data_IF_078156330766
#
_entry.id   IF_078156330766
#
_cell.length_a   1.000
_cell.length_b   1.000
_cell.length_c   1.000
_cell.angle_alpha   90.00
_cell.angle_beta   90.00
_cell.angle_gamma   90.00
#
_symmetry.space_group_name_H-M   'P 1'
#
loop_
_entity.id
_entity.type
_entity.pdbx_description
1 polymer ?
#
# COMPACT_ATOMS: atom_id res chain seq x y z
N UNK A 1 4.21 -2.80 7.89
CA UNK A 1 4.14 -4.15 7.18
C UNK A 1 4.84 -5.44 8.16
N UNK A 2 4.57 -5.99 8.90
CA UNK A 2 5.47 -6.86 9.59
C UNK A 2 5.96 -8.28 8.77
N UNK A 3 7.02 -8.29 9.13
CA UNK A 3 7.95 -9.57 8.15
C UNK A 3 7.28 -11.05 7.77
N UNK A 4 6.38 -11.05 8.91
CA UNK A 4 5.32 -12.45 9.12
C UNK A 4 4.15 -12.34 8.27
N UNK A 5 4.29 -12.25 7.27
CA UNK A 5 3.20 -12.56 6.34
C UNK A 5 2.07 -13.36 7.07
N UNK A 6 2.25 -14.84 7.28
CA UNK A 6 1.69 -16.00 7.52
C UNK A 6 0.66 -15.65 8.96
N UNK A 7 1.51 -14.63 9.25
CA UNK A 7 0.57 -14.33 11.00
C UNK A 7 -0.33 -13.20 10.01
N UNK A 8 -0.05 -12.32 9.92
CA UNK A 8 -1.23 -11.62 8.93
C UNK A 8 -2.28 -12.15 8.45
N UNK A 9 -2.21 -13.22 7.61
CA UNK A 9 -3.15 -13.70 7.04
C UNK A 9 -3.62 -14.79 8.10
N UNK A 10 -2.98 -15.25 9.29
CA UNK A 10 -4.21 -16.05 9.82
C UNK A 10 -4.95 -15.19 10.41
N UNK A 11 -4.69 -13.73 11.30
CA UNK A 11 -5.56 -12.54 11.51
C UNK A 11 -6.88 -12.39 10.60
N UNK A 12 -6.14 -12.50 9.64
CA UNK A 12 -7.56 -12.18 8.44
C UNK A 12 -8.38 -13.16 8.37
N UNK A 13 -8.08 -14.70 8.27
CA UNK A 13 -8.37 -15.80 8.25
C UNK A 13 -9.67 -15.99 9.32
N UNK A 14 -9.22 -15.35 10.71
CA UNK A 14 -9.80 -15.46 11.54
C UNK A 14 -10.80 -14.13 11.77
N UNK A 15 -10.73 -13.23 11.52
CA UNK A 15 -11.27 -12.29 10.80
C UNK A 15 -12.64 -12.48 10.23
N UNK A 16 -11.98 -13.22 9.32
CA UNK A 16 -13.14 -13.85 7.65
C UNK A 16 -14.31 -15.05 8.06
N UNK A 17 -13.63 -15.64 9.62
CA UNK A 17 -14.46 -16.98 10.03
C UNK A 17 -15.68 -15.88 10.61
N UNK A 18 -15.49 -15.37 11.54
CA UNK A 18 -16.42 -14.40 12.52
C UNK A 18 -17.50 -13.39 11.80
N UNK A 19 -16.84 -12.87 10.60
CA UNK A 19 -17.66 -12.11 9.55
C UNK A 19 -18.66 -13.11 8.97
N UNK A 20 -18.10 -14.53 8.65
CA UNK A 20 -19.06 -15.72 8.16
C UNK A 20 -20.11 -16.19 9.02
N UNK A 21 -20.20 -16.23 10.23
CA UNK A 21 -20.63 -16.43 11.27
C UNK A 21 -21.46 -15.83 11.87
N UNK A 22 -21.55 -14.60 11.22
CA UNK A 22 -22.54 -13.66 11.70
C UNK A 22 -22.87 -13.20 10.43
N UNK A 23 -23.19 -13.66 9.04
CA UNK A 23 -24.15 -13.76 7.52
C UNK A 23 -23.47 -12.58 7.12
N UNK A 24 -22.72 -11.61 7.62
CA UNK A 24 -22.25 -10.55 7.07
C UNK A 24 -21.31 -10.87 5.54
N UNK A 25 -22.09 -9.54 4.52
CA UNK A 25 -21.35 -9.92 3.24
C UNK A 25 -21.90 -8.27 2.41
N UNK A 26 -21.38 -8.02 1.73
CA UNK A 26 -21.75 -7.11 0.83
C UNK A 26 -22.88 -6.51 0.87
N UNK A 27 -24.19 -7.03 1.39
CA UNK A 27 -25.67 -5.93 1.54
C UNK A 27 -25.50 -6.14 2.57
N UNK A 28 -24.65 -6.45 3.98
CA UNK A 28 -24.64 -5.51 5.41
C UNK A 28 -24.68 -4.00 5.02
N UNK A 29 -25.57 -3.80 6.42
CA UNK A 29 -25.65 -2.79 6.95
C UNK A 29 -24.62 -2.03 7.85
N UNK A 30 -24.42 -0.87 8.31
CA UNK A 30 -23.61 -0.44 9.43
C UNK A 30 -22.14 -1.20 9.91
N UNK A 31 -21.97 -1.60 10.95
CA UNK A 31 -21.10 -2.18 11.45
C UNK A 31 -20.54 -3.63 10.40
N UNK A 32 -21.59 -4.35 10.47
CA UNK A 32 -21.50 -5.16 9.85
C UNK A 32 -20.69 -5.30 8.21
N UNK A 33 -21.35 -4.04 7.45
CA UNK A 33 -20.62 -3.83 6.27
C UNK A 33 -19.58 -3.11 5.95
N UNK A 34 -19.29 -2.60 7.02
CA UNK A 34 -18.09 -2.30 7.31
C UNK A 34 -16.54 -3.30 7.58
N UNK A 35 -16.97 -3.76 8.96
CA UNK A 35 -16.32 -5.11 9.09
C UNK A 35 -15.91 -5.97 7.66
N UNK A 36 -16.65 -5.83 7.17
CA UNK A 36 -17.18 -7.11 5.70
C UNK A 36 -15.52 -6.09 4.72
N UNK A 37 -16.10 -5.29 4.29
CA UNK A 37 -15.21 -4.34 2.98
C UNK A 37 -13.73 -3.62 4.11
N UNK A 38 -13.35 -3.65 4.91
CA UNK A 38 -12.39 -3.41 5.56
C UNK A 38 -11.32 -4.80 5.40
N UNK A 39 -12.31 -6.14 5.87
CA UNK A 39 -11.67 -7.77 5.66
C UNK A 39 -11.21 -7.62 4.59
N UNK A 40 -12.24 -8.22 3.39
CA UNK A 40 -11.82 -8.06 2.32
C UNK A 40 -10.93 -7.59 1.33
N UNK A 41 -10.99 -5.85 1.99
CA UNK A 41 -9.90 -4.96 1.13
C UNK A 41 -8.39 -5.42 1.43
N UNK A 42 -8.61 -5.53 2.80
CA UNK A 42 -7.10 -6.39 3.70
C UNK A 42 -6.82 -7.25 2.63
N UNK A 43 -7.45 -8.35 2.60
CA UNK A 43 -7.04 -9.52 1.96
C UNK A 43 -6.85 -9.21 0.81
N UNK A 44 -7.07 -8.33 0.00
CA UNK A 44 -6.92 -8.13 -1.32
C UNK A 44 -5.42 -7.71 -1.66
N UNK A 45 -5.36 -6.75 -0.57
CA UNK A 45 -4.17 -6.15 -0.36
C UNK A 45 -2.64 -7.01 -0.40
N UNK A 46 -3.39 -7.68 0.37
CA UNK A 46 -1.94 -8.67 0.83
C UNK A 46 -2.18 -9.50 -0.66
N UNK A 47 -3.00 -9.86 -0.96
CA UNK A 47 -3.06 -11.03 -2.38
C UNK A 47 -2.20 -10.57 -3.30
N UNK A 48 -2.42 -8.99 -3.64
CA UNK A 48 -1.53 -8.48 -4.44
C UNK A 48 0.00 -8.43 -4.37
N UNK A 49 0.14 -8.62 -3.19
CA UNK A 49 1.48 -8.61 -2.66
C UNK A 49 2.24 -9.49 -2.84
N UNK A 50 1.48 -10.52 -2.37
CA UNK A 50 2.42 -12.08 -2.77
C UNK A 50 1.94 -13.30 -3.59
N UNK A 51 1.14 -11.81 -4.94
CA UNK A 51 0.22 -12.62 -5.45
C UNK A 51 0.09 -14.13 -5.44
N UNK A 52 -1.11 -13.84 -4.31
CA UNK A 52 -2.28 -15.13 -4.17
C UNK A 52 -3.43 -15.11 -4.79
N UNK A 53 -4.19 -15.84 -5.17
CA UNK A 53 -6.16 -15.95 -4.52
C UNK A 53 -6.42 -15.33 -3.60
N UNK A 54 -7.13 -14.58 -3.67
CA UNK A 54 -7.99 -14.50 -2.72
C UNK A 54 -8.77 -15.86 -1.68
N UNK A 55 -8.52 -15.91 -1.05
CA UNK A 55 -9.28 -16.82 0.18
C UNK A 55 -10.85 -16.87 0.37
N UNK A 56 -11.41 -16.27 0.58
CA UNK A 56 -12.44 -15.37 0.13
C UNK A 56 -13.02 -15.14 -1.43
N UNK A 57 -13.79 -16.24 -2.00
CA UNK A 57 -13.79 -16.39 -3.21
C UNK A 57 -14.92 -14.92 -3.41
N UNK A 58 -14.60 -13.79 -4.58
CA UNK A 58 -15.49 -12.50 -4.47
C UNK A 58 -16.67 -12.43 -5.32
N UNK A 59 -17.30 -13.90 -5.89
CA UNK A 59 -18.44 -14.30 -6.53
C UNK A 59 -19.40 -14.41 -5.14
N UNK A 60 -18.92 -14.94 -3.99
CA UNK A 60 -19.51 -15.28 -2.87
C UNK A 60 -19.97 -14.04 -1.82
N UNK A 61 -19.48 -13.00 -2.41
CA UNK A 61 -19.36 -11.44 -1.61
C UNK A 61 -21.17 -10.79 -1.99
N UNK A 62 -21.69 -11.23 -2.50
CA UNK A 62 -23.00 -10.61 -2.97
C UNK A 62 -22.92 -9.11 -3.86
N UNK A 63 -22.00 -8.77 -4.51
CA UNK A 63 -21.65 -7.57 -4.93
C UNK A 63 -22.66 -7.47 -5.96
N UNK A 64 -23.50 -6.01 -6.05
CA UNK A 64 -24.41 -5.31 -6.99
C UNK A 64 -23.27 -4.70 -7.83
N UNK A 65 -22.96 -5.65 -9.30
CA UNK A 65 -22.08 -4.80 -10.61
C UNK A 65 -23.10 -4.73 -11.01
N UNK A 66 -24.19 -3.57 -10.77
CA UNK A 66 -24.88 -3.15 -12.15
C UNK A 66 -24.10 -1.56 -12.33
N UNK A 67 -23.84 -1.63 -13.74
CA UNK A 67 -22.45 -0.39 -14.12
C UNK A 67 -23.86 0.88 -14.89
N UNK A 68 -24.71 1.00 -14.38
CA UNK A 68 -25.52 1.65 -15.10
C UNK A 68 -25.53 2.84 -14.56
N UNK A 69 -25.15 3.97 -15.59
CA UNK A 69 -24.28 5.65 -15.36
C UNK A 69 -25.29 6.14 -13.94
N UNK A 70 -24.45 6.39 -13.34
CA UNK A 70 -24.51 7.05 -12.00
C UNK A 70 -24.59 8.46 -12.29
N UNK A 71 -26.18 9.62 -11.99
CA UNK A 71 -26.30 10.47 -12.06
C UNK A 71 -26.59 11.28 -10.68
N UNK A 72 -26.65 10.51 -9.88
CA UNK A 72 -26.59 10.94 -8.44
C UNK A 72 -25.20 11.12 -7.43
N UNK A 73 -24.99 12.20 -7.06
CA UNK A 73 -23.88 12.39 -5.73
C UNK A 73 -24.42 11.57 -4.56
N UNK A 74 -22.91 11.17 -4.25
CA UNK A 74 -23.62 10.69 -2.67
C UNK A 74 -23.36 9.05 -2.39
N UNK A 75 -23.43 7.81 -3.10
CA UNK A 75 -22.88 6.70 -3.82
C UNK A 75 -21.43 6.00 -3.99
N UNK A 76 -20.79 7.26 -3.92
CA UNK A 76 -19.36 6.84 -4.37
C UNK A 76 -18.74 5.61 -3.57
N UNK A 77 -19.08 5.13 -2.16
CA UNK A 77 -19.02 4.05 -1.81
C UNK A 77 -19.36 2.81 -2.37
N UNK A 78 -20.27 3.03 -2.75
CA UNK A 78 -20.94 1.25 -3.72
C UNK A 78 -19.67 0.88 -4.92
N UNK A 79 -19.77 2.39 -5.59
CA UNK A 79 -19.02 2.39 -6.82
C UNK A 79 -17.37 1.78 -6.26
N UNK A 80 -16.99 2.68 -4.95
CA UNK A 80 -15.32 1.77 -4.62
C UNK A 80 -15.39 0.40 -4.55
N UNK A 81 -16.64 0.01 -3.52
CA UNK A 81 -16.46 -1.53 -3.53
C UNK A 81 -16.47 -2.52 -4.59
N UNK A 82 -17.27 -1.64 -6.06
CA UNK A 82 -17.50 -2.24 -7.47
C UNK A 82 -16.00 -2.48 -7.79
N UNK A 83 -15.40 -1.33 -7.91
CA UNK A 83 -14.11 -1.66 -7.79
C UNK A 83 -13.27 -2.49 -7.07
N UNK A 84 -13.16 -2.37 -5.74
CA UNK A 84 -12.33 -3.72 -4.92
C UNK A 84 -12.48 -5.25 -5.81
N UNK A 85 -13.60 -5.08 -5.89
CA UNK A 85 -14.59 -6.70 -6.14
C UNK A 85 -13.69 -6.42 -7.61
N UNK A 86 -13.61 -6.07 -8.48
CA UNK A 86 -13.35 -5.96 -9.70
C UNK A 86 -11.66 -6.51 -9.82
N UNK A 87 -10.98 -5.68 -9.09
CA UNK A 87 -9.30 -5.41 -8.65
C UNK A 87 -9.05 -7.28 -7.98
N UNK A 88 -10.08 -7.41 -6.80
CA UNK A 88 -10.08 -9.06 -6.71
C UNK A 88 -10.27 -10.05 -6.85
N UNK A 89 -10.86 -9.52 -8.57
CA UNK A 89 -10.98 -10.77 -9.57
C UNK A 89 -9.57 -10.71 -10.47
N UNK A 90 -9.42 -9.68 -10.33
CA UNK A 90 -8.20 -9.35 -11.07
C UNK A 90 -6.41 -9.87 -11.01
N UNK A 91 -6.89 -9.52 -9.66
CA UNK A 91 -5.52 -10.08 -8.58
C UNK A 91 -5.91 -11.93 -8.58
N UNK A 92 -6.81 -12.39 -8.62
CA UNK A 92 -7.07 -13.86 -8.85
C UNK A 92 -6.91 -14.20 -10.37
N UNK A 93 -6.94 -13.84 -11.20
CA UNK A 93 -6.54 -14.16 -12.66
C UNK A 93 -5.04 -13.59 -12.72
N UNK A 94 -4.41 -13.03 -12.16
CA UNK A 94 -3.02 -12.76 -12.32
C UNK A 94 -2.32 -13.68 -11.30
N UNK A 95 -2.97 -14.64 -10.25
CA UNK A 95 -1.84 -15.60 -9.40
C UNK A 95 -2.41 -16.63 -10.23
N UNK A 96 -3.57 -16.94 -11.01
CA UNK A 96 -3.03 -18.49 -11.44
C UNK A 96 -2.79 -17.98 -13.13
N UNK A 97 -1.85 -17.05 -13.43
CA UNK A 97 -0.83 -17.27 -14.53
C UNK A 97 0.15 -18.63 -14.47
N UNK A 98 0.02 -19.53 -16.24
CA UNK A 98 0.57 -20.20 -15.75
C UNK A 98 2.68 -20.42 -15.92
N UNK A 99 2.73 -20.55 -14.58
CA UNK A 99 4.65 -20.60 -14.66
C UNK A 99 5.32 -21.59 -15.08
N UNK A 100 4.63 -22.38 -16.50
CA UNK A 100 5.25 -23.58 -17.51
C UNK A 100 4.26 -23.66 -18.79
N UNK A 101 5.34 -23.48 -19.91
CA UNK A 101 4.21 -23.93 -20.70
C UNK A 101 3.88 -25.17 -20.35
N UNK A 102 2.69 -25.78 -21.24
CA UNK A 102 2.07 -27.17 -21.42
C UNK A 102 2.78 -28.00 -22.12
N UNK A 103 2.50 -29.32 -22.07
CA UNK A 103 3.45 -30.42 -23.22
C UNK A 103 2.65 -30.66 -24.26
N UNK A 104 1.71 -29.66 -24.33
CA UNK A 104 0.64 -29.99 -25.74
C UNK A 104 0.32 -28.76 -26.32
N UNK A 105 0.55 -28.44 -27.36
CA UNK A 105 0.01 -27.63 -28.14
C UNK A 105 -1.24 -26.99 -28.20
N UNK A 106 -2.18 -28.31 -28.62
CA UNK A 106 -3.66 -28.13 -28.32
C UNK A 106 -4.25 -27.52 -26.92
N UNK A 107 -4.03 -27.92 -25.97
CA UNK A 107 -3.94 -27.91 -24.60
C UNK A 107 -3.81 -26.41 -24.16
N UNK A 108 -2.63 -26.14 -24.42
CA UNK A 108 -2.04 -24.44 -24.62
C UNK A 108 -2.79 -23.44 -25.25
N UNK A 109 -3.45 -23.65 -26.34
CA UNK A 109 -3.91 -22.76 -26.85
C UNK A 109 -5.63 -23.00 -26.68
N UNK A 110 -6.20 -24.00 -26.20
CA UNK A 110 -7.90 -23.71 -25.54
C UNK A 110 -7.41 -23.40 -24.18
N UNK A 111 -6.55 -23.73 -23.25
CA UNK A 111 -6.48 -22.54 -22.29
C UNK A 111 -5.86 -20.99 -22.53
N UNK A 112 -5.53 -20.70 -23.08
CA UNK A 112 -5.38 -19.20 -23.71
C UNK A 112 -6.40 -19.31 -24.06
N UNK A 113 -7.12 -19.35 -24.90
CA UNK A 113 -8.11 -19.14 -25.20
C UNK A 113 -9.22 -18.23 -24.06
N UNK A 114 -9.44 -19.81 -23.40
CA UNK A 114 -10.49 -18.99 -21.86
C UNK A 114 -9.61 -17.97 -21.12
N UNK A 115 -8.57 -18.41 -20.84
CA UNK A 115 -8.02 -17.04 -20.52
C UNK A 115 -8.06 -15.45 -20.72
N UNK A 116 -8.07 -15.57 -22.45
CA UNK A 116 -8.15 -14.27 -22.97
C UNK A 116 -9.77 -14.30 -22.59
N UNK A 117 -10.96 -14.93 -23.07
CA UNK A 117 -11.70 -14.79 -22.74
C UNK A 117 -12.41 -14.00 -21.17
N UNK A 118 -11.83 -14.65 -20.35
CA UNK A 118 -11.70 -14.29 -18.77
C UNK A 118 -11.18 -12.71 -18.87
N UNK A 119 -9.66 -12.78 -19.48
CA UNK A 119 -9.41 -11.07 -19.38
C UNK A 119 -9.81 -10.24 -20.11
N UNK A 120 -10.49 -10.63 -21.16
CA UNK A 120 -11.87 -9.72 -22.12
C UNK A 120 -12.75 -8.99 -21.42
N UNK A 121 -13.38 -10.28 -20.43
CA UNK A 121 -14.80 -10.34 -19.32
C UNK A 121 -14.16 -9.05 -18.57
N UNK A 122 -12.90 -9.33 -17.73
CA UNK A 122 -12.31 -8.26 -16.61
C UNK A 122 -12.00 -7.06 -17.36
N UNK A 123 -11.59 -7.13 -18.72
CA UNK A 123 -11.15 -5.37 -19.02
C UNK A 123 -12.67 -4.74 -19.28
N UNK A 124 -13.46 -5.93 -19.76
CA UNK A 124 -14.77 -5.05 -19.99
C UNK A 124 -15.20 -4.29 -18.60
N UNK A 125 -15.19 -5.17 -17.56
CA UNK A 125 -15.97 -4.57 -16.11
C UNK A 125 -14.78 -3.90 -15.90
N UNK A 126 -13.73 -3.13 -15.63
CA UNK A 126 -12.97 -2.22 -15.62
C UNK A 126 -13.21 -1.05 -16.18
N UNK A 127 -13.52 -1.22 -17.65
CA UNK A 127 -14.21 0.12 -18.68
C UNK A 127 -15.55 0.35 -18.47
N UNK A 128 -16.34 -0.33 -18.42
CA UNK A 128 -17.97 -0.57 -17.81
C UNK A 128 -17.56 0.66 -16.40
N UNK A 129 -16.82 0.33 -15.51
CA UNK A 129 -16.49 0.79 -14.30
C UNK A 129 -16.54 2.64 -14.37
N UNK A 130 -15.31 2.40 -15.48
CA UNK A 130 -14.91 4.06 -15.57
C UNK A 130 -15.71 4.74 -16.32
N UNK A 131 -16.96 4.33 -17.26
CA UNK A 131 -17.65 4.87 -17.87
C UNK A 131 -18.91 5.17 -16.83
N UNK A 132 -19.15 4.41 -15.90
CA UNK A 132 -20.38 4.54 -15.20
C UNK A 132 -20.75 5.05 -13.99
N UNK A 133 -19.13 5.30 -13.70
CA UNK A 133 -18.88 6.32 -12.19
C UNK A 133 -19.30 7.70 -12.13
N UNK A 134 -19.70 8.04 -11.01
CA UNK A 134 -20.80 9.72 -10.61
C UNK A 134 -19.32 10.36 -10.80
N UNK A 135 -19.61 11.90 -11.54
CA UNK A 135 -18.88 13.14 -11.79
C UNK A 135 -18.28 13.16 -10.74
N UNK A 136 -18.52 12.96 -9.84
CA UNK A 136 -17.19 13.12 -8.39
C UNK A 136 -16.07 12.33 -7.93
N UNK A 137 -16.14 11.40 -8.95
CA UNK A 137 -15.03 10.32 -9.07
C UNK A 137 -14.09 10.37 -10.02
N UNK A 138 -14.49 11.07 -10.99
CA UNK A 138 -13.68 11.81 -12.32
C UNK A 138 -12.62 12.74 -11.54
N UNK A 139 -11.77 12.57 -12.03
CA UNK A 139 -10.34 13.86 -12.04
C UNK A 139 -10.95 14.83 -12.23
N UNK A 140 -11.17 16.23 -11.28
CA UNK A 140 -11.23 17.68 -11.56
C UNK A 140 -10.55 18.08 -13.07
N UNK A 141 -8.91 17.65 -12.66
CA UNK A 141 -7.85 18.32 -13.39
C UNK A 141 -6.88 16.93 -13.78
N UNK A 142 -5.84 17.01 -14.39
CA UNK A 142 -4.88 16.53 -14.83
C UNK A 142 -3.61 17.86 -15.13
N UNK A 143 -2.51 17.84 -14.07
CA UNK A 143 -1.78 18.83 -14.58
C UNK A 143 0.10 18.14 -14.70
N UNK A 144 0.40 18.49 -15.76
CA UNK A 144 1.47 17.69 -15.86
C UNK A 144 2.78 18.40 -15.43
N UNK A 145 3.85 18.01 -15.25
CA UNK A 145 5.00 18.31 -14.37
C UNK A 145 5.55 20.10 -15.03
N UNK A 146 5.18 20.11 -16.25
CA UNK A 146 5.73 21.80 -16.60
C UNK A 146 4.47 22.32 -16.35
N UNK A 147 2.89 22.67 -15.74
CA UNK A 147 1.90 22.99 -15.61
C UNK A 147 2.12 23.22 -13.91
N UNK A 148 2.81 22.68 -13.25
CA UNK A 148 2.18 23.06 -11.56
C UNK A 148 3.50 23.33 -10.99
N UNK A 149 3.59 23.76 -10.03
CA UNK A 149 4.74 24.13 -9.14
C UNK A 149 5.13 22.84 -8.42
N UNK A 150 4.41 22.22 -8.22
CA UNK A 150 5.33 20.82 -7.41
C UNK A 150 6.77 20.13 -8.82
N UNK A 151 7.32 19.66 -7.31
CA UNK A 151 8.85 19.28 -8.29
C UNK A 151 8.69 18.07 -9.08
N UNK A 152 7.44 17.11 -8.62
CA UNK A 152 7.15 16.01 -8.64
C UNK A 152 7.49 15.99 -10.89
N UNK A 153 8.06 14.59 -10.72
CA UNK A 153 8.16 13.69 -11.86
C UNK A 153 6.37 13.61 -13.21
N UNK A 154 5.63 12.96 -12.16
CA UNK A 154 4.46 12.44 -12.34
C UNK A 154 3.44 13.14 -12.40
N UNK A 155 2.30 13.06 -12.81
CA UNK A 155 1.29 14.37 -13.13
C UNK A 155 0.99 14.40 -11.97
N UNK A 156 0.46 15.51 -11.33
CA UNK A 156 -0.65 16.13 -10.03
C UNK A 156 -1.85 15.75 -11.03
N UNK A 157 -2.87 14.98 -9.92
CA UNK A 157 -4.17 14.38 -10.34
C UNK A 157 -5.39 14.71 -9.20
N UNK A 158 -5.81 15.77 -9.99
CA UNK A 158 -6.86 16.51 -8.63
C UNK A 158 -8.35 15.26 -8.45
N UNK A 159 -8.41 14.79 -6.91
CA UNK A 159 -9.01 14.02 -7.19
C UNK A 159 -10.07 14.76 -5.56
N UNK A 160 -10.87 14.88 -5.60
CA UNK A 160 -11.67 15.94 -3.84
C UNK A 160 -12.10 14.70 -2.99
N UNK A 161 -12.85 13.61 -3.14
CA UNK A 161 -13.16 12.68 -1.98
C UNK A 161 -11.93 11.48 -1.67
N UNK A 162 -11.73 10.87 -0.76
CA UNK A 162 -10.83 9.48 -0.27
C UNK A 162 -11.11 8.51 -1.16
N UNK A 163 -12.69 7.93 -0.63
CA UNK A 163 -13.25 7.51 -1.52
C UNK A 163 -12.95 7.66 -3.18
N UNK A 164 -13.26 8.66 -3.91
CA UNK A 164 -12.69 8.61 -5.08
C UNK A 164 -11.17 8.52 -5.41
N UNK A 165 -10.28 8.79 -4.84
CA UNK A 165 -9.07 8.26 -4.76
C UNK A 165 -8.28 7.16 -4.65
N UNK A 166 -9.17 6.39 -3.25
CA UNK A 166 -9.13 4.77 -3.35
C UNK A 166 -9.31 4.29 -4.67
N UNK A 167 -10.90 4.69 -4.67
CA UNK A 167 -11.32 3.41 -6.16
C UNK A 167 -10.17 3.51 -7.30
N UNK A 168 -10.02 5.25 -7.75
CA UNK A 168 -9.12 5.30 -8.80
C UNK A 168 -7.41 4.82 -8.92
N UNK A 169 -7.49 4.71 -7.68
CA UNK A 169 -5.89 3.74 -7.80
C UNK A 169 -6.05 2.16 -8.01
N UNK A 170 -7.48 2.25 -7.34
CA UNK A 170 -7.76 0.49 -8.03
C UNK A 170 -7.90 0.30 -8.84
N UNK A 171 -8.38 1.08 -10.15
CA UNK A 171 -8.64 1.10 -11.16
C UNK A 171 -7.65 1.05 -11.98
N UNK A 172 -6.86 2.11 -11.57
CA UNK A 172 -5.34 2.03 -12.30
C UNK A 172 -4.48 0.59 -11.85
N UNK A 173 -4.60 0.46 -10.59
CA UNK A 173 -3.94 -0.37 -10.19
C UNK A 173 -4.76 -1.87 -11.29
N UNK A 174 -6.13 -1.78 -11.51
CA UNK A 174 -6.97 -3.10 -12.48
C UNK A 174 -6.19 -3.21 -13.46
N UNK A 175 -6.31 -1.90 -14.45
CA UNK A 175 -5.36 -1.86 -15.98
C UNK A 175 -4.16 -1.92 -16.06
N UNK A 176 -3.70 -1.36 -15.46
CA UNK A 176 -2.09 -1.93 -15.30
C UNK A 176 -1.75 -3.22 -14.87
N UNK A 177 -2.64 -4.29 -14.02
CA UNK A 177 -2.34 -5.70 -14.03
C UNK A 177 -2.96 -6.35 -15.26
N UNK A 178 -3.81 -6.04 -15.57
CA UNK A 178 -4.60 -7.14 -17.08
C UNK A 178 -3.67 -6.10 -17.92
N UNK A 179 -3.27 -5.03 -18.59
CA UNK A 179 -1.79 -4.75 -18.98
C UNK A 179 -0.85 -6.03 -18.95
N UNK A 180 -0.17 -6.18 -17.87
CA UNK A 180 0.72 -7.25 -17.52
C UNK A 180 0.43 -8.61 -18.13
N UNK A 181 -1.31 -9.05 -17.71
CA UNK A 181 -1.23 -10.47 -17.70
C UNK A 181 -2.03 -10.69 -19.38
N UNK A 182 -2.11 -9.90 -20.39
CA UNK A 182 -2.72 -10.39 -21.71
C UNK A 182 -2.20 -11.72 -22.26
N UNK A 183 -2.84 -12.65 -22.54
CA UNK A 183 -2.96 -13.79 -23.16
C UNK A 183 -1.75 -13.78 -24.00
N UNK A 184 -2.25 -13.30 -25.17
CA UNK A 184 -1.50 -13.18 -26.23
C UNK A 184 -0.51 -11.61 -26.88
N UNK A 185 -0.32 -11.26 -25.74
CA UNK A 185 0.48 -10.08 -25.81
C UNK A 185 1.98 -10.36 -24.96
N UNK A 186 3.18 -10.78 -24.89
CA UNK A 186 4.03 -10.42 -24.50
C UNK A 186 4.26 -9.24 -23.95
N UNK A 187 5.47 -9.56 -22.98
CA UNK A 187 5.83 -8.11 -22.42
C UNK A 187 6.95 -7.34 -23.42
N UNK A 188 6.59 -7.36 -24.86
CA UNK A 188 7.24 -6.49 -25.99
C UNK A 188 6.30 -6.30 -26.88
N UNK A 189 4.88 -6.02 -26.29
CA UNK A 189 3.95 -5.49 -27.09
C UNK A 189 3.58 -3.88 -26.82
N UNK A 190 4.05 -3.04 -27.58
CA UNK A 190 4.01 -1.55 -27.41
C UNK A 190 2.68 -1.28 -27.01
N UNK A 191 1.72 -1.85 -27.37
CA UNK A 191 0.55 -1.06 -26.59
C UNK A 191 0.09 -1.27 -25.44
N UNK A 192 0.73 -2.59 -25.24
CA UNK A 192 0.05 -3.12 -24.11
C UNK A 192 1.12 -2.46 -22.31
N UNK A 193 2.56 -2.41 -22.84
CA UNK A 193 3.68 -1.36 -22.38
C UNK A 193 3.31 -0.01 -22.63
N UNK A 194 2.52 0.48 -23.50
CA UNK A 194 2.37 1.70 -23.24
C UNK A 194 1.04 2.08 -22.63
N UNK A 195 0.28 1.10 -22.17
CA UNK A 195 -1.08 1.20 -21.31
C UNK A 195 -0.51 0.83 -20.00
N UNK A 196 -0.22 0.15 -19.59
CA UNK A 196 0.80 -0.31 -19.11
C UNK A 196 1.54 1.02 -17.74
N UNK A 197 2.42 1.76 -19.13
CA UNK A 197 3.38 3.20 -18.58
C UNK A 197 1.92 4.26 -17.91
N UNK A 198 1.53 3.71 -18.90
CA UNK A 198 0.15 5.13 -18.64
C UNK A 198 -0.50 5.22 -16.97
N UNK A 199 -0.79 3.90 -16.79
CA UNK A 199 -1.67 3.99 -15.62
C UNK A 199 -0.56 3.84 -14.38
N UNK A 200 0.47 3.01 -14.66
CA UNK A 200 1.49 3.31 -13.30
C UNK A 200 2.05 4.50 -13.34
N UNK A 201 2.15 5.19 -14.43
CA UNK A 201 1.97 6.96 -14.28
C UNK A 201 1.07 7.63 -13.31
N UNK A 202 -0.51 7.37 -13.91
CA UNK A 202 -0.97 8.02 -12.74
C UNK A 202 -1.18 7.62 -11.56
N UNK A 203 -1.07 6.14 -11.23
CA UNK A 203 -1.21 5.55 -9.77
C UNK A 203 0.35 6.66 -9.13
N UNK A 204 1.47 6.53 -9.71
CA UNK A 204 2.65 7.35 -8.80
C UNK A 204 2.18 9.07 -8.79
N UNK A 205 1.90 9.05 -9.72
CA UNK A 205 0.98 10.91 -10.01
C UNK A 205 -0.22 10.94 -8.56
N UNK A 206 -0.95 10.20 -8.70
CA UNK A 206 -2.15 10.10 -7.26
C UNK A 206 -1.30 9.84 -5.80
N UNK A 207 -0.46 9.08 -5.82
CA UNK A 207 -0.01 8.91 -4.77
C UNK A 207 1.09 9.60 -4.12
N UNK A 208 1.61 10.24 -5.28
CA UNK A 208 2.75 11.77 -5.10
C UNK A 208 2.21 12.68 -4.09
N UNK A 209 0.67 13.15 -4.57
CA UNK A 209 0.04 14.00 -3.85
C UNK A 209 -0.96 13.55 -2.76
N UNK A 210 -0.96 12.70 -2.76
CA UNK A 210 -1.93 12.36 -1.23
C UNK A 210 -1.07 13.16 0.48
N UNK A 211 -2.18 12.98 0.59
CA UNK A 211 -1.93 14.01 2.08
C UNK A 211 -2.65 13.28 3.28
N UNK A 212 -3.95 12.73 2.95
CA UNK A 212 -4.38 11.49 3.79
C UNK A 212 -3.74 10.39 4.24
N UNK A 213 -3.21 10.34 5.75
CA UNK A 213 -2.56 9.14 6.18
C UNK A 213 -3.42 7.95 5.96
N UNK A 214 -4.69 7.65 5.83
CA UNK A 214 -5.42 6.54 5.65
C UNK A 214 -5.07 6.06 4.42
N UNK A 215 -5.66 6.94 3.35
CA UNK A 215 -5.12 6.86 1.95
C UNK A 215 -4.38 6.49 1.41
N UNK A 216 -2.74 7.08 1.94
CA UNK A 216 -1.43 6.93 1.78
C UNK A 216 -1.45 5.48 2.16
N UNK A 217 -1.89 4.57 3.57
CA UNK A 217 -1.72 3.41 3.42
C UNK A 217 -2.14 2.58 3.00
N UNK A 218 -3.46 2.53 2.02
CA UNK A 218 -3.87 2.04 1.17
C UNK A 218 -3.30 2.16 -0.12
N UNK A 219 -3.26 2.84 -0.87
CA UNK A 219 -1.96 3.39 -1.84
C UNK A 219 -0.84 2.42 -2.11
N UNK A 220 -0.05 2.34 -1.11
CA UNK A 220 1.11 1.09 -1.11
C UNK A 220 1.50 0.30 -1.46
N UNK A 221 0.18 -0.35 -2.20
CA UNK A 221 0.10 -1.81 -2.98
C UNK A 221 0.38 -1.38 -4.35
N UNK A 222 -0.71 -0.35 -4.76
CA UNK A 222 -0.90 -0.09 -5.94
C UNK A 222 0.53 0.89 -6.25
N UNK A 223 1.33 1.52 -5.56
CA UNK A 223 2.49 2.43 -5.98
C UNK A 223 3.39 1.30 -6.27
N UNK A 224 3.45 0.04 -5.22
CA UNK A 224 4.53 -1.04 -5.45
C UNK A 224 4.42 -1.49 -6.82
N UNK A 225 2.96 -1.85 -7.40
CA UNK A 225 3.02 -2.69 -8.89
C UNK A 225 3.54 -1.53 -9.68
N UNK A 226 2.83 -0.18 -9.60
CA UNK A 226 3.24 0.84 -10.45
C UNK A 226 4.92 0.75 -10.62
N UNK A 227 5.47 0.67 -9.65
CA UNK A 227 6.68 1.49 -9.58
C UNK A 227 8.05 0.05 -10.14
N UNK A 228 6.99 -1.10 -9.93
CA UNK A 228 7.95 -2.21 -11.09
C UNK A 228 8.45 -2.21 -12.59
N UNK A 229 7.24 -1.14 -13.20
CA UNK A 229 7.21 -1.05 -14.95
C UNK A 229 8.28 0.29 -14.76
N UNK A 230 8.87 0.69 -13.71
CA UNK A 230 9.45 2.41 -14.19
C UNK A 230 10.90 2.10 -14.86
N UNK A 231 10.95 2.72 -15.84
CA UNK A 231 12.41 2.89 -16.42
C UNK A 231 13.27 4.23 -16.73
N UNK A 232 12.64 5.16 -16.72
CA UNK A 232 13.22 6.55 -16.23
C UNK A 232 14.03 6.24 -14.76
N UNK A 233 15.24 6.34 -14.26
CA UNK A 233 16.24 7.32 -13.02
C UNK A 233 15.27 8.33 -12.63
N UNK A 234 15.04 9.25 -13.17
CA UNK A 234 14.30 10.04 -11.93
C UNK A 234 12.82 9.91 -11.40
N UNK A 235 12.11 8.87 -11.88
CA UNK A 235 10.50 8.24 -11.65
C UNK A 235 11.03 7.44 -10.80
N UNK A 236 12.18 6.67 -10.79
CA UNK A 236 12.86 5.65 -10.03
C UNK A 236 12.89 6.12 -8.27
N UNK A 237 13.96 6.98 -8.85
CA UNK A 237 14.54 7.71 -7.48
C UNK A 237 13.32 8.80 -6.11
N UNK A 238 12.41 9.30 -7.22
CA UNK A 238 10.99 9.79 -7.02
C UNK A 238 10.11 8.64 -6.37
N UNK A 239 9.85 7.77 -6.84
CA UNK A 239 8.90 6.68 -5.96
C UNK A 239 9.69 5.94 -5.02
N UNK A 240 11.12 5.88 -4.61
CA UNK A 240 11.45 5.77 -3.48
C UNK A 240 11.22 6.26 -2.31
N UNK A 241 11.51 8.01 -2.78
CA UNK A 241 11.42 9.19 -1.89
C UNK A 241 9.37 9.50 -1.97
N UNK A 242 8.53 8.95 -2.34
CA UNK A 242 7.05 9.02 -1.76
C UNK A 242 7.07 7.49 -1.27
N UNK A 243 7.78 6.54 -1.40
CA UNK A 243 7.68 5.32 -0.13
C UNK A 243 8.35 6.03 1.09
N UNK A 244 9.35 6.49 1.07
CA UNK A 244 10.21 6.83 2.69
C UNK A 244 8.66 7.69 3.38
N UNK A 245 7.96 8.33 2.26
CA UNK A 245 6.99 9.80 3.18
C UNK A 245 6.34 8.84 3.70
N UNK A 246 5.57 7.43 2.72
CA UNK A 246 4.42 7.14 3.15
C UNK A 246 4.88 6.31 4.69
N UNK A 247 6.23 5.62 4.72
CA UNK A 247 6.78 5.00 5.78
C UNK A 247 6.83 5.88 6.98
N UNK A 248 7.17 7.18 6.80
CA UNK A 248 7.32 8.03 7.60
C UNK A 248 6.34 8.43 8.70
N UNK A 249 4.87 8.91 7.47
CA UNK A 249 3.56 8.89 8.26
C UNK A 249 2.76 8.15 8.52
N UNK A 250 2.82 6.87 7.70
CA UNK A 250 2.06 6.11 8.74
C UNK A 250 2.45 4.62 9.30
N UNK A 251 4.02 4.10 9.82
CA UNK A 251 4.89 3.59 9.77
C UNK A 251 5.04 2.20 9.26
N UNK A 252 4.77 2.48 8.00
CA UNK A 252 4.38 0.58 7.91
C UNK A 252 6.20 0.15 6.86
N UNK A 253 7.00 -1.07 8.09
CA UNK A 253 7.89 -1.24 7.19
C UNK A 253 7.87 -1.55 6.03
N UNK A 254 8.48 -0.81 4.84
CA UNK A 254 8.47 -1.13 3.51
C UNK A 254 9.95 -1.72 3.03
N UNK A 255 11.16 -2.04 4.12
CA UNK A 255 12.40 -2.12 3.23
C UNK A 255 12.62 -3.12 2.38
N UNK A 256 11.57 -4.21 2.20
CA UNK A 256 11.62 -5.17 1.52
C UNK A 256 11.42 -4.64 0.09
N UNK A 257 10.72 -3.65 -0.17
CA UNK A 257 9.80 -3.22 -1.54
C UNK A 257 11.42 -2.48 -1.74
N UNK A 258 12.19 -1.82 -1.30
CA UNK A 258 13.54 -1.30 -1.65
C UNK A 258 14.13 -2.16 -2.71
N UNK A 259 14.57 -3.15 -2.28
CA UNK A 259 15.63 -4.49 -2.63
C UNK A 259 14.61 -4.99 -3.94
N UNK A 260 13.50 -5.31 -4.00
CA UNK A 260 12.67 -5.60 -4.88
C UNK A 260 12.66 -5.00 -5.62
N UNK A 261 12.45 -3.82 -5.96
CA UNK A 261 12.24 -2.51 -6.97
C UNK A 261 13.69 -2.63 -7.50
N UNK A 262 14.55 -2.33 -6.74
CA UNK A 262 16.06 -1.99 -7.35
C UNK A 262 16.42 -3.20 -8.11
N UNK A 263 15.94 -4.47 -7.36
CA UNK A 263 16.32 -5.28 -8.28
C UNK A 263 16.09 -5.21 -9.60
N UNK A 264 14.44 -5.31 -9.79
CA UNK A 264 13.76 -5.62 -10.98
C UNK A 264 13.90 -4.19 -11.94
N UNK A 265 14.65 -2.55 -11.65
CA UNK A 265 15.30 -2.01 -12.56
C UNK A 265 16.80 -2.03 -12.88
N UNK A 266 17.05 -3.07 -12.24
CA UNK A 266 18.54 -3.53 -12.65
C UNK A 266 19.68 -2.97 -11.90
N UNK A 267 19.13 -2.45 -11.11
CA UNK A 267 19.79 -1.38 -9.84
C UNK A 267 21.18 -2.60 -9.34
N UNK A 268 22.20 -2.77 -9.90
CA UNK A 268 23.46 -3.77 -9.86
C UNK A 268 23.68 -2.41 -8.48
N UNK A 269 23.10 -3.06 -7.56
CA UNK A 269 24.07 -2.07 -6.35
C UNK A 269 25.30 -3.22 -6.07
N UNK A 270 26.23 -3.26 -6.59
CA UNK A 270 27.64 -3.52 -6.09
C UNK A 270 27.88 -3.52 -4.66
N UNK A 271 27.72 -4.71 -3.70
CA UNK A 271 28.16 -4.53 -2.90
C UNK A 271 28.98 -3.53 -2.23
N UNK A 272 29.22 -2.77 -1.75
CA UNK A 272 30.49 -1.50 -1.58
C UNK A 272 31.79 -2.34 -1.58
N UNK A 273 33.12 -1.94 -1.44
CA UNK A 273 34.06 -3.08 -1.26
C UNK A 273 34.35 -2.79 0.23
N UNK A 274 33.35 -1.87 1.06
CA UNK A 274 33.66 -2.28 2.28
C UNK A 274 32.46 -3.13 3.23
N UNK A 275 31.40 -3.32 2.03
CA UNK A 275 30.61 -4.07 2.56
C UNK A 275 31.07 -5.53 2.06
N UNK A 276 31.68 -5.90 1.48
CA UNK A 276 32.55 -7.15 1.22
C UNK A 276 32.68 -7.67 0.95
N UNK A 277 34.55 -6.99 2.32
CA UNK A 277 35.11 -7.02 3.08
C UNK A 277 34.60 -7.71 4.31
N UNK A 278 33.47 -6.90 4.97
CA UNK A 278 32.68 -7.10 6.60
C UNK A 278 31.98 -8.03 6.17
N UNK A 279 31.49 -8.80 5.52
CA UNK A 279 30.28 -10.23 5.16
C UNK A 279 31.21 -10.97 5.12
N UNK A 280 32.80 -10.74 4.35
CA UNK A 280 34.05 -12.13 4.20
C UNK A 280 34.45 -12.19 5.55
N UNK A 281 34.86 -11.04 6.43
CA UNK A 281 35.18 -11.25 7.84
C UNK A 281 34.64 -11.70 8.49
N UNK A 282 33.00 -11.44 8.26
CA UNK A 282 32.00 -12.74 9.36
C UNK A 282 31.82 -13.53 9.42
N UNK A 283 32.02 -14.22 8.01
CA UNK A 283 32.13 -15.53 7.52
C UNK A 283 33.09 -16.38 7.93
N UNK A 284 34.28 -15.61 7.88
CA UNK A 284 35.62 -16.13 8.32
C UNK A 284 35.80 -16.32 10.15
N UNK A 285 34.64 -15.29 11.20
CA UNK A 285 35.00 -15.53 12.24
C UNK A 285 33.77 -16.45 12.51
N UNK A 286 32.86 -17.27 11.93
CA UNK A 286 31.73 -17.73 12.04
C UNK A 286 32.33 -19.26 11.96
N UNK A 287 32.95 -19.27 11.13
CA UNK A 287 33.69 -20.46 10.81
C UNK A 287 34.59 -20.86 12.21
N UNK A 288 35.34 -20.23 12.29
CA UNK A 288 36.79 -20.39 12.88
C UNK A 288 35.96 -20.36 14.57
N UNK A 289 34.76 -20.12 15.07
CA UNK A 289 33.81 -20.13 16.17
C UNK A 289 33.16 -21.42 16.31
N UNK A 290 32.62 -21.63 15.03
CA UNK A 290 32.06 -23.22 14.55
C UNK A 290 33.38 -24.23 14.81
N UNK A 291 34.88 -24.26 14.40
CA UNK A 291 35.43 -25.16 14.59
C UNK A 291 36.00 -25.13 16.14
N UNK A 292 36.24 -23.89 16.52
CA UNK A 292 36.65 -23.93 18.51
C UNK A 292 35.63 -24.54 19.08
N UNK A 293 34.01 -24.27 18.94
CA UNK A 293 33.04 -24.89 19.08
C UNK A 293 33.27 -26.84 19.46
N UNK A 294 33.47 -27.28 17.99
CA UNK A 294 33.56 -28.28 17.74
C UNK A 294 35.00 -28.94 18.19
N UNK A 295 36.25 -28.25 18.41
CA UNK A 295 37.10 -28.58 19.39
C UNK A 295 36.91 -28.84 20.74
N UNK A 296 36.14 -28.11 21.86
CA UNK A 296 35.89 -27.83 22.39
C UNK A 296 34.70 -29.24 22.94
N UNK A 297 34.03 -29.70 22.43
CA UNK A 297 33.50 -30.67 22.49
C UNK A 297 33.93 -31.92 21.99
N UNK A 298 34.80 -32.04 21.68
CA UNK A 298 35.93 -32.75 21.38
C UNK A 298 36.80 -32.94 23.00
N UNK A 299 37.31 -32.41 23.11
CA UNK A 299 38.19 -32.33 24.34
C UNK A 299 37.46 -32.30 25.24
N UNK A 300 36.12 -32.15 25.73
CA UNK A 300 35.11 -32.41 26.56
C UNK A 300 34.90 -33.89 26.69
N UNK A 301 34.55 -34.72 25.64
CA UNK A 301 34.03 -36.26 25.11
C UNK A 301 35.63 -36.80 25.85
N UNK A 302 36.93 -36.21 24.97
CA UNK A 302 38.29 -37.31 25.86
C UNK A 302 38.50 -37.44 27.32
N UNK A 303 38.06 -36.11 27.54
CA UNK A 303 38.03 -35.73 28.96
C UNK A 303 37.24 -37.11 30.32
N UNK A 304 35.59 -36.82 29.67
CA UNK A 304 34.84 -37.57 30.13
C UNK A 304 35.69 -39.34 29.81
N UNK A 305 35.88 -39.78 28.29
CA UNK A 305 36.46 -41.28 28.46
C UNK A 305 37.01 -41.43 29.72
N UNK A 306 38.31 -40.70 29.77
CA UNK A 306 39.73 -40.66 30.74
C UNK A 306 38.87 -40.92 32.27
N UNK A 307 37.80 -40.05 32.43
CA UNK A 307 37.59 -40.59 33.80
C UNK A 307 36.91 -41.54 33.96
N UNK A 308 36.03 -42.52 32.59
CA UNK A 308 35.67 -43.43 33.22
C UNK A 308 36.57 -44.89 32.98
N UNK A 309 37.98 -44.47 32.37
CA UNK A 309 38.95 -45.58 32.68
C UNK A 309 39.33 -46.01 33.91
N UNK A 310 39.58 -45.08 34.78
CA UNK A 310 40.00 -45.45 36.11
C UNK A 310 39.25 -46.14 37.01
N UNK A 311 38.40 -47.14 36.93
CA UNK A 311 37.85 -47.89 37.73
C UNK A 311 38.35 -49.46 37.55
N UNK A 312 39.11 -49.90 38.94
CA UNK A 312 39.29 -50.82 39.28
C UNK A 312 38.92 -52.39 38.94
N UNK A 313 39.18 -53.88 38.38
CA UNK A 313 38.36 -54.22 38.37
C UNK A 313 37.90 -55.71 39.58
N UNK A 314 37.08 -55.95 39.59
CA UNK A 314 36.53 -57.11 40.50
C UNK A 314 36.55 -57.37 41.82
N UNK A 315 35.24 -57.37 41.97
CA UNK A 315 34.78 -58.23 42.64
C UNK A 315 33.42 -58.67 43.07
N UNK A 316 32.79 -59.67 42.57
CA UNK A 316 31.75 -60.68 42.76
C UNK A 316 31.07 -60.43 44.08
N UNK A 317 29.90 -60.31 44.43
CA UNK A 317 28.70 -61.13 45.10
C UNK A 317 27.40 -60.61 44.67
N UNK A 318 26.06 -61.67 45.20
CA UNK A 318 25.09 -61.68 44.53
C UNK A 318 24.49 -62.77 45.81
N UNK A 319 22.97 -62.68 45.99
CA UNK A 319 22.15 -61.49 46.31
C UNK A 319 21.62 -61.20 47.24
N UNK A 320 20.74 -60.63 47.94
CA UNK A 320 19.46 -60.27 48.79
C UNK A 320 18.84 -59.42 49.80
N UNK A 321 18.06 -58.73 49.17
CA UNK A 321 17.22 -58.36 50.44
C UNK A 321 16.35 -57.01 51.02
N UNK A 322 15.39 -56.21 50.58
CA UNK A 322 14.55 -55.59 51.41
C UNK A 322 14.31 -54.25 50.75
N UNK A 323 12.93 -54.02 51.41
CA UNK A 323 12.17 -52.91 51.18
C UNK A 323 12.33 -51.98 51.36
N UNK A 324 11.86 -50.96 50.84
CA UNK A 324 11.00 -49.46 51.88
C UNK A 324 12.21 -48.08 50.67
N UNK A 325 11.32 -47.37 49.87
CA UNK A 325 9.86 -46.54 50.80
C UNK A 325 10.47 -45.14 51.14
N UNK A 326 9.69 -44.25 50.36
CA UNK A 326 10.28 -42.31 50.31
C UNK A 326 10.76 -42.34 49.81
N UNK A 327 11.06 -41.06 49.18
CA UNK A 327 9.93 -39.77 49.38
C UNK A 327 10.38 -38.70 49.07
N UNK A 328 9.76 -37.24 48.50
CA UNK A 328 9.83 -35.97 48.72
C UNK A 328 11.03 -35.43 47.82
N UNK A 329 10.56 -35.31 46.90
CA UNK A 329 10.96 -34.20 45.88
C UNK A 329 10.59 -32.60 46.09
N UNK A 330 11.85 -31.96 47.11
CA UNK A 330 11.43 -30.21 47.42
C UNK A 330 12.82 -29.74 46.47
N UNK A 331 12.06 -28.66 45.37
CA UNK A 331 12.64 -27.93 44.64
C UNK A 331 12.66 -26.23 45.69
N UNK A 332 13.58 -26.03 45.54
CA UNK A 332 14.23 -24.77 46.28
C UNK A 332 14.34 -23.68 45.02
N UNK A 333 13.69 -22.43 45.27
CA UNK A 333 13.67 -21.44 44.37
C UNK A 333 14.59 -20.10 44.88
N UNK A 334 15.59 -20.06 44.25
CA UNK A 334 15.93 -18.60 44.02
C UNK A 334 15.31 -17.54 43.87
N UNK A 335 15.10 -16.65 44.95
CA UNK A 335 15.00 -15.24 44.83
C UNK A 335 15.82 -14.34 44.00
N UNK A 336 15.26 -13.03 42.90
CA UNK A 336 16.57 -12.37 42.98
C UNK A 336 15.44 -11.02 43.25
N UNK A 337 16.19 -10.04 44.09
CA UNK A 337 15.91 -8.97 44.19
C UNK A 337 15.19 -7.72 43.02
N UNK A 338 13.96 -7.20 43.99
CA UNK A 338 13.32 -5.92 43.64
C UNK A 338 14.46 -4.67 43.47
N UNK A 339 14.16 -3.65 42.56
CA UNK A 339 14.66 -2.37 42.53
C UNK A 339 13.32 -1.24 42.57
N UNK A 340 13.12 -0.16 44.15
CA UNK A 340 11.94 0.44 43.63
C UNK A 340 12.41 1.78 42.37
N UNK A 341 11.61 2.02 41.65
CA UNK A 341 11.46 3.00 40.92
C UNK A 341 10.38 4.36 41.64
N UNK A 342 10.97 5.80 42.09
CA UNK A 342 10.41 6.83 42.39
C UNK A 342 9.21 7.54 41.70
N UNK A 343 8.45 7.92 42.45
CA UNK A 343 7.70 8.49 41.88
C UNK A 343 7.31 9.98 41.51
N UNK A 344 6.66 10.27 40.09
CA UNK A 344 6.99 11.70 40.04
C UNK A 344 5.36 12.21 39.86
N UNK A 345 4.84 13.32 40.28
CA UNK A 345 3.51 13.87 40.38
C UNK A 345 3.37 14.41 38.76
N UNK A 346 1.93 14.60 38.36
CA UNK A 346 1.49 14.88 36.60
C UNK A 346 1.37 16.59 36.89
N UNK A 347 2.29 17.01 36.00
CA UNK A 347 2.25 18.59 35.89
C UNK A 347 1.20 18.99 34.45
N UNK A 348 0.17 19.91 34.60
CA UNK A 348 -0.76 20.30 33.74
C UNK A 348 0.06 21.30 32.33
N UNK A 349 -0.50 20.91 31.49
CA UNK A 349 0.30 22.32 29.75
C UNK A 349 -0.39 23.66 30.24
N UNK A 350 0.09 24.20 29.59
CA UNK A 350 0.14 25.52 29.36
C UNK A 350 -1.04 25.78 28.34
N UNK A 351 -1.87 27.26 28.27
CA UNK A 351 -2.66 27.46 27.74
C UNK A 351 -2.06 28.16 26.34
N UNK A 352 -2.75 27.87 24.55
CA UNK A 352 -2.20 28.35 23.50
C UNK A 352 -2.12 29.80 23.21
N UNK A 353 -1.28 29.76 22.37
CA UNK A 353 -0.78 31.26 22.07
C UNK A 353 -1.83 31.61 20.80
N UNK A 354 -1.86 33.20 21.10
CA UNK A 354 -2.55 33.85 19.68
C UNK A 354 -2.15 33.32 18.25
N UNK A 355 -3.48 33.41 17.63
CA UNK A 355 -2.93 32.66 16.43
C UNK A 355 -1.96 34.17 15.52
N UNK A 356 -1.28 33.20 14.55
CA UNK A 356 -0.06 34.52 13.52
C UNK A 356 -1.43 34.75 12.53
N UNK A 357 -1.52 36.23 11.80
CA UNK A 357 -1.99 36.69 10.56
C UNK A 357 -1.92 35.66 9.92
N UNK A 358 -2.54 34.94 8.49
CA UNK A 358 -2.49 34.72 7.74
C UNK A 358 -2.10 35.14 6.14
N UNK A 359 -0.77 35.18 5.80
CA UNK A 359 0.02 35.12 4.53
C UNK A 359 -0.84 34.85 3.22
N UNK A 360 -1.43 36.68 2.78
CA UNK A 360 -2.11 36.51 1.27
C UNK A 360 -1.58 35.35 0.94
N UNK A 361 -2.17 34.32 -0.11
CA UNK A 361 -1.11 33.10 -0.97
C UNK A 361 -0.50 34.61 -1.80
N UNK A 362 0.54 34.09 -2.67
CA UNK A 362 1.13 34.47 -4.18
C UNK A 362 -0.03 34.67 -5.15
N UNK A 363 0.27 35.98 -5.62
CA UNK A 363 -0.64 35.89 -6.67
C UNK A 363 0.61 35.78 -7.82
N UNK A 364 -0.11 34.58 -8.76
CA UNK A 364 1.47 34.30 -9.97
C UNK A 364 0.69 32.74 -10.26
N UNK A 365 -0.17 31.82 -10.51
CA UNK A 365 -0.87 30.85 -11.22
C UNK A 365 -2.60 31.49 -11.80
N UNK A 366 -3.03 31.35 -12.29
CA UNK A 366 -4.31 32.18 -12.97
C UNK A 366 -5.04 30.79 -12.97
N UNK A 367 -6.27 30.28 -12.36
CA UNK A 367 -6.95 29.27 -12.09
C UNK A 367 -7.49 29.01 -13.63
N UNK A 368 -6.85 27.96 -13.89
CA UNK A 368 -7.50 27.66 -15.61
C UNK A 368 -9.58 27.91 -15.69
N UNK A 369 -9.99 27.57 -14.35
CA UNK A 369 -11.07 27.25 -14.41
C UNK A 369 -11.89 29.01 -14.67
N UNK A 370 -10.79 29.95 -14.11
CA UNK A 370 -11.28 31.47 -14.26
C UNK A 370 -10.90 32.07 -15.84
N UNK A 371 -10.06 31.44 -15.91
CA UNK A 371 -9.28 32.04 -17.23
C UNK A 371 -10.06 32.24 -18.52
N UNK A 372 -11.12 31.72 -18.96
CA UNK A 372 -11.95 31.53 -19.41
C UNK A 372 -13.54 31.31 -19.34
N UNK A 373 -14.21 31.89 -17.94
CA UNK A 373 -15.24 31.94 -17.20
C UNK A 373 -15.66 33.31 -17.60
N UNK A 374 -16.54 33.66 -18.60
CA UNK A 374 -17.33 34.72 -19.01
C UNK A 374 -18.97 35.01 -17.78
N UNK A 375 -18.51 34.91 -16.70
CA UNK A 375 -19.53 35.78 -15.96
C UNK A 375 -20.26 36.47 -15.92
N UNK A 376 -20.28 37.37 -16.86
CA UNK A 376 -21.17 38.36 -17.82
C UNK A 376 -22.25 37.54 -18.01
N UNK A 377 -22.19 36.50 -18.76
CA UNK A 377 -23.44 36.00 -19.26
C UNK A 377 -24.38 35.50 -18.66
N UNK A 378 -26.03 36.31 -18.53
CA UNK A 378 -27.12 35.82 -17.90
C UNK A 378 -27.55 34.28 -17.27
N UNK A 379 -26.59 33.11 -17.13
CA UNK A 379 -26.73 32.15 -17.11
C UNK A 379 -25.13 30.96 -16.43
N UNK A 380 -24.49 31.96 -16.19
CA UNK A 380 -23.50 31.68 -15.26
C UNK A 380 -23.80 30.37 -13.73
N UNK A 381 -23.10 29.21 -13.62
CA UNK A 381 -23.37 28.65 -12.43
C UNK A 381 -23.01 29.51 -11.08
N UNK A 382 -23.04 30.23 -10.95
CA UNK A 382 -22.26 31.22 -9.64
C UNK A 382 -23.07 31.97 -9.30
N UNK A 383 -24.60 32.63 -10.17
CA UNK A 383 -25.36 33.55 -9.98
C UNK A 383 -25.39 33.96 -8.53
N UNK A 384 -25.99 32.83 -7.77
CA UNK A 384 -26.12 33.26 -6.39
C UNK A 384 -24.93 33.57 -5.42
N UNK A 385 -23.31 33.62 -5.95
CA UNK A 385 -22.40 34.19 -4.98
C UNK A 385 -21.77 34.97 -5.84
N UNK A 386 -21.92 35.03 -6.86
CA UNK A 386 -21.06 36.47 -7.91
C UNK A 386 -21.95 37.48 -9.21
N UNK A 387 -21.58 38.36 -8.48
CA UNK A 387 -22.21 39.62 -9.74
C UNK A 387 -20.78 40.07 -10.40
N UNK A 388 -21.32 40.33 -11.59
CA UNK A 388 -20.03 40.68 -12.33
C UNK A 388 -19.85 42.06 -12.39
N UNK A 389 -19.09 42.84 -12.28
CA UNK A 389 -19.07 44.45 -12.33
C UNK A 389 -19.38 44.98 -13.69
N UNK A 390 -20.11 45.84 -13.07
CA UNK A 390 -21.04 46.40 -14.63
C UNK A 390 -20.08 46.88 -15.40
N UNK A 391 -20.41 46.68 -16.33
CA UNK A 391 -19.34 47.18 -17.41
C UNK A 391 -19.82 48.69 -17.76
N UNK A 392 -19.52 49.68 -17.20
CA UNK A 392 -20.38 50.94 -17.41
C UNK A 392 -19.80 51.77 -16.75
N UNK A 393 -18.25 52.35 -16.75
CA UNK A 393 -17.93 53.45 -16.26
C UNK A 393 -16.56 53.69 -17.58
N UNK A 394 -16.44 53.60 -18.82
CA UNK A 394 -15.61 54.30 -19.71
C UNK A 394 -14.84 55.23 -18.97
N UNK A 395 -13.28 55.08 -19.70
CA UNK A 395 -12.19 55.73 -19.19
C UNK A 395 -12.79 57.63 -19.64
N UNK A 396 -12.45 58.62 -18.91
CA UNK A 396 -12.44 60.21 -19.38
C UNK A 396 -11.15 60.59 -18.75
N UNK A 397 -10.45 61.30 -19.41
CA UNK A 397 -9.03 61.85 -19.41
C UNK A 397 -9.33 62.77 -18.71
N UNK A 398 -7.86 63.27 -17.75
CA UNK A 398 -7.36 64.19 -16.68
C UNK A 398 -8.50 65.73 -17.48
N UNK A 399 -9.02 66.24 -16.21
CA UNK A 399 -8.67 67.76 -15.68
C UNK A 399 -9.10 68.11 -14.28
N UNK A 400 -8.09 68.80 -13.49
CA UNK A 400 -7.45 68.58 -12.01
C UNK A 400 -9.01 69.54 -11.23
N UNK A 401 -8.41 69.75 -9.99
CA UNK A 401 -8.88 71.04 -9.01
C UNK A 401 -9.95 70.19 -8.45
N UNK A 402 -9.34 70.36 -6.86
CA UNK A 402 -9.70 71.05 -5.98
C UNK A 402 -10.69 69.94 -5.09
N UNK A 403 -10.60 69.82 -3.77
CA UNK A 403 -11.04 69.50 -2.15
C UNK A 403 -12.61 68.83 -2.12
N UNK A 404 -12.91 68.05 -1.36
CA UNK A 404 -12.45 68.14 0.64
C UNK A 404 -13.81 67.63 0.53
N UNK A 405 -13.45 66.71 2.40
CA UNK A 405 -14.13 66.56 3.22
C UNK A 405 -15.31 65.90 2.86
N UNK A 406 -16.26 65.23 3.68
CA UNK A 406 -17.03 65.39 4.40
C UNK A 406 -18.19 63.61 4.50
N UNK A 407 -18.37 62.91 5.45
CA UNK A 407 -19.26 62.30 6.63
C UNK A 407 -20.62 62.06 6.00
N UNK A 408 -20.43 60.58 6.29
CA UNK A 408 -22.31 60.22 6.99
C UNK A 408 -23.49 60.55 6.44
N UNK A 409 -24.38 59.80 6.02
CA UNK A 409 -25.67 59.82 6.26
C UNK A 409 -25.86 58.27 6.76
#
# INVERSE_FOLDING_TARGET
MSERALQRMNHIAGARALIKECGWNARSQGIGSACFWLNVGLEVLSCLHFNWQVAWDPDDWAVDMDFNREDMNGREEVWTHRMLYILAKVCNFRATMPRQPEHNLRDDQIRTQHRYEEWSRLKGWVDAWNDGIPRTMQPMAFLYPHQTSSKSVFPEVWLVKRTSIVARLFFHTAQLLLAQTHPYCGNDNLEMTELAKRHSNMICGIVAHVKDRGVASVALRSLAHAAEILTDRREQEEVLQIFDKINKETGWRIGFVYGDLKAKWGWNEEPSPQQFAQTHTALIQQKKAQEEQERLLQEQAQAQAAQQGMGLPGMQMQPQGYSGGGGGGEFAAHQGMMHQSSSGLPSQPPPPAPAAPQKKPPAGIPNPMYAKADFSKPNHPYQAYYVPPASGFGSQPIDGMYYSLGFQG
#
